data_IF_846774635458
#
_entry.id   IF_846774635458
#
_cell.length_a   1.000
_cell.length_b   1.000
_cell.length_c   1.000
_cell.angle_alpha   90.00
_cell.angle_beta   90.00
_cell.angle_gamma   90.00
#
_symmetry.space_group_name_H-M   'P 1'
#
loop_
_entity.id
_entity.type
_entity.pdbx_description
1 polymer ?
#
# COMPACT_ATOMS: atom_id res chain seq x y z
N UNK A 1 1.66 -12.27 10.47
CA UNK A 1 0.82 -11.61 9.17
C UNK A 1 -0.77 -12.19 9.12
N UNK A 2 -0.98 -13.45 9.35
CA UNK A 2 -2.14 -13.64 9.18
C UNK A 2 -2.61 -13.74 10.19
N UNK A 3 -2.24 -13.91 11.48
CA UNK A 3 -2.93 -13.90 12.51
C UNK A 3 -3.87 -12.70 12.72
N UNK A 4 -2.39 -11.43 13.06
CA UNK A 4 -2.69 -9.79 13.12
C UNK A 4 -3.95 -9.72 11.73
N UNK A 5 -4.01 -10.28 10.74
CA UNK A 5 -4.92 -10.28 9.58
C UNK A 5 -6.78 -10.54 10.03
N UNK A 6 -6.55 -11.90 10.93
CA UNK A 6 -7.68 -12.52 11.32
C UNK A 6 -8.00 -11.22 12.75
N UNK A 7 -7.10 -11.03 13.61
CA UNK A 7 -7.27 -10.05 14.39
C UNK A 7 -8.16 -8.91 14.25
N UNK A 8 -7.27 -7.74 13.33
CA UNK A 8 -8.30 -6.87 12.59
C UNK A 8 -9.30 -7.39 12.03
N UNK A 9 -9.68 -8.53 11.46
CA UNK A 9 -11.20 -8.81 10.87
C UNK A 9 -12.41 -8.53 12.05
N UNK A 10 -11.75 -9.28 12.86
CA UNK A 10 -12.88 -9.88 13.91
C UNK A 10 -12.91 -8.00 14.38
N UNK A 11 -12.06 -7.26 14.69
CA UNK A 11 -11.96 -6.25 16.02
C UNK A 11 -13.08 -5.11 14.93
N UNK A 12 -13.13 -5.26 13.50
CA UNK A 12 -13.33 -4.07 12.48
C UNK A 12 -15.04 -4.76 12.35
N UNK A 13 -15.39 -6.35 11.97
CA UNK A 13 -16.51 -6.44 12.54
C UNK A 13 -17.30 -6.07 13.79
N UNK A 14 -16.33 -6.19 15.18
CA UNK A 14 -17.02 -5.75 15.95
C UNK A 14 -17.32 -4.15 16.12
N UNK A 15 -16.45 -3.30 15.29
CA UNK A 15 -16.07 -1.69 15.39
C UNK A 15 -15.58 -1.51 16.85
N UNK A 16 -14.78 -2.18 17.24
CA UNK A 16 -13.52 -1.81 18.02
C UNK A 16 -12.56 -1.12 18.09
N UNK A 17 -12.48 -0.13 18.08
CA UNK A 17 -11.63 0.68 17.96
C UNK A 17 -10.23 0.52 18.59
N UNK A 18 -10.40 -0.02 19.68
CA UNK A 18 -9.23 -0.13 20.30
C UNK A 18 -8.36 -1.31 19.81
N UNK A 19 -8.79 -2.86 19.72
CA UNK A 19 -8.72 -3.60 19.28
C UNK A 19 -8.45 -3.94 17.40
N UNK A 20 -8.69 -3.00 16.79
CA UNK A 20 -8.51 -2.23 15.74
C UNK A 20 -6.88 -1.52 15.82
N UNK A 21 -6.88 -0.42 16.46
CA UNK A 21 -5.40 -0.01 16.69
C UNK A 21 -4.35 -1.06 17.02
N UNK A 22 -4.64 -1.90 17.96
CA UNK A 22 -3.53 -2.69 18.05
C UNK A 22 -3.16 -3.76 17.15
N UNK A 23 -4.50 -4.40 16.64
CA UNK A 23 -3.86 -4.95 15.45
C UNK A 23 -3.32 -4.61 14.33
N UNK A 24 -3.43 -2.99 13.90
CA UNK A 24 -2.94 -1.92 13.10
C UNK A 24 -1.41 -1.98 13.86
N UNK A 25 -1.40 -1.83 14.74
CA UNK A 25 0.31 -1.38 15.51
C UNK A 25 0.93 -2.76 15.29
N UNK A 26 0.78 -3.96 16.02
CA UNK A 26 1.31 -5.00 15.13
C UNK A 26 1.43 -5.16 14.27
N UNK A 27 0.80 -5.25 12.98
CA UNK A 27 1.17 -5.15 11.54
C UNK A 27 2.10 -4.34 11.08
N UNK A 28 2.23 -3.20 11.87
CA UNK A 28 3.20 -2.20 11.33
C UNK A 28 4.37 -2.88 11.94
N UNK A 29 4.74 -2.99 13.28
CA UNK A 29 5.78 -3.62 14.56
C UNK A 29 6.44 -4.49 13.36
N UNK A 30 5.75 -5.78 12.88
CA UNK A 30 6.03 -7.09 11.96
C UNK A 30 6.51 -6.36 10.67
N UNK A 31 5.93 -5.62 9.73
CA UNK A 31 6.06 -5.09 8.59
C UNK A 31 7.88 -4.50 8.87
N UNK A 32 7.78 -3.23 10.19
CA UNK A 32 9.17 -2.92 9.84
C UNK A 32 10.60 -3.54 9.87
N UNK A 33 9.92 -4.91 11.22
CA UNK A 33 10.82 -6.09 11.18
C UNK A 33 11.22 -6.35 9.64
N UNK A 34 10.24 -7.08 9.08
CA UNK A 34 10.04 -7.59 7.91
C UNK A 34 11.19 -6.75 6.99
N UNK A 35 10.73 -5.47 7.13
CA UNK A 35 11.73 -4.34 5.68
C UNK A 35 13.07 -4.52 6.27
N UNK A 36 13.22 -4.30 7.51
CA UNK A 36 14.64 -4.53 7.93
C UNK A 36 15.61 -6.03 7.77
N UNK A 37 14.53 -6.82 7.69
CA UNK A 37 15.28 -8.65 7.10
C UNK A 37 15.23 -8.30 6.04
N UNK A 38 15.16 -7.98 5.18
CA UNK A 38 15.21 -7.57 3.67
C UNK A 38 16.32 -6.74 3.51
N UNK A 39 16.99 -5.67 4.40
CA UNK A 39 17.51 -4.78 4.08
C UNK A 39 16.37 -3.82 3.01
N UNK A 40 15.66 -3.21 2.63
CA UNK A 40 14.63 -2.20 2.50
C UNK A 40 14.57 -1.31 3.27
N UNK A 41 15.03 -0.56 4.15
CA UNK A 41 14.84 0.11 5.31
C UNK A 41 15.16 1.41 4.77
N UNK A 42 16.08 2.05 3.35
CA UNK A 42 16.86 2.75 3.17
C UNK A 42 15.40 3.12 2.09
N UNK A 43 14.96 1.58 1.12
CA UNK A 43 14.44 1.94 0.04
C UNK A 43 12.88 2.08 0.54
N UNK A 44 12.18 0.90 1.35
CA UNK A 44 11.09 1.47 1.17
C UNK A 44 10.06 3.21 1.19
N UNK A 45 10.77 3.88 1.94
CA UNK A 45 10.23 5.20 2.12
C UNK A 45 10.44 5.64 0.96
N UNK A 46 11.25 5.60 0.00
CA UNK A 46 11.97 6.35 -1.11
C UNK A 46 10.62 5.67 -1.92
N UNK A 47 10.21 4.34 -2.38
CA UNK A 47 9.48 3.62 -3.02
C UNK A 47 8.33 4.26 -2.61
N UNK A 48 7.88 4.27 -1.24
CA UNK A 48 6.53 4.85 -0.85
C UNK A 48 6.23 6.26 -1.60
N UNK A 49 7.34 7.31 -1.29
CA UNK A 49 7.12 8.87 -1.19
C UNK A 49 7.38 9.63 -2.78
N UNK A 50 8.15 8.54 -3.48
CA UNK A 50 8.50 8.95 -5.16
C UNK A 50 6.83 8.91 -5.71
N UNK A 51 7.06 10.28 -6.63
CA UNK A 51 5.53 10.13 -7.55
C UNK A 51 6.01 9.42 -8.41
N UNK A 52 5.09 8.39 -8.79
CA UNK A 52 5.08 6.84 -9.28
C UNK A 52 4.38 7.55 -10.66
N UNK A 53 5.45 7.81 -11.54
CA UNK A 53 4.43 7.47 -12.75
C UNK A 53 3.76 7.08 -13.40
N UNK A 54 3.89 5.41 -12.95
CA UNK A 54 2.97 4.76 -12.81
C UNK A 54 1.51 4.65 -11.96
N UNK A 55 1.65 5.83 -10.73
CA UNK A 55 0.23 6.23 -10.69
C UNK A 55 -0.85 7.28 -11.49
N UNK A 56 0.48 7.92 -12.04
CA UNK A 56 -0.15 8.90 -12.93
C UNK A 56 -0.59 8.16 -14.70
N UNK A 57 -0.15 7.44 -14.25
CA UNK A 57 -0.62 6.42 -15.70
C UNK A 57 -1.71 5.56 -15.50
N UNK A 58 -2.73 5.97 -14.61
CA UNK A 58 -3.99 5.34 -13.90
C UNK A 58 -4.68 6.66 -14.88
N UNK A 59 -4.71 7.87 -14.43
CA UNK A 59 -5.82 8.38 -15.32
C UNK A 59 -6.23 8.36 -16.80
N UNK A 60 -7.16 8.46 -17.08
CA UNK A 60 -8.39 8.65 -17.98
C UNK A 60 -6.87 9.71 -19.26
N UNK A 61 -7.35 9.61 -20.35
CA UNK A 61 -7.15 10.45 -21.49
C UNK A 61 -7.20 12.12 -21.66
N UNK A 62 -8.41 12.45 -20.43
CA UNK A 62 -8.34 13.87 -19.99
C UNK A 62 -7.41 14.06 -18.56
N UNK A 63 -6.96 12.99 -17.91
CA UNK A 63 -5.81 13.58 -16.84
C UNK A 63 -7.03 13.35 -15.58
N UNK A 64 -8.55 12.40 -15.43
CA UNK A 64 -9.13 12.71 -14.59
C UNK A 64 -8.84 11.22 -13.93
N UNK A 65 -8.95 10.70 -12.59
CA UNK A 65 -8.97 9.33 -12.12
C UNK A 65 -10.28 8.74 -12.40
N UNK A 66 -9.95 7.43 -13.13
CA UNK A 66 -10.65 6.66 -13.85
C UNK A 66 -11.80 5.82 -12.52
N UNK A 67 -12.94 6.19 -12.13
CA UNK A 67 -13.27 5.80 -10.34
C UNK A 67 -14.90 4.21 -10.64
N UNK A 68 -14.59 3.81 -10.03
CA UNK A 68 -15.63 2.57 -9.92
C UNK A 68 -16.71 2.92 -9.22
N UNK A 69 -17.57 2.68 -9.54
CA UNK A 69 -19.16 2.88 -8.79
C UNK A 69 -19.03 2.70 -6.87
N UNK A 70 -17.62 1.44 -6.77
CA UNK A 70 -17.59 1.66 -4.82
C UNK A 70 -16.14 2.89 -4.69
N UNK A 71 -15.83 3.67 -5.15
CA UNK A 71 -15.08 4.75 -5.07
C UNK A 71 -13.60 3.75 -5.69
N UNK A 72 -13.38 2.70 -6.13
CA UNK A 72 -12.15 2.14 -6.65
C UNK A 72 -11.25 3.02 -7.31
N UNK A 73 -10.54 3.31 -7.30
CA UNK A 73 -9.85 4.08 -8.59
C UNK A 73 -8.87 2.97 -9.67
N UNK A 74 -9.26 2.79 -10.69
CA UNK A 74 -9.11 1.20 -11.56
C UNK A 74 -7.95 2.31 -12.50
N UNK A 75 -7.17 1.29 -13.22
CA UNK A 75 -6.02 1.51 -14.49
C UNK A 75 -6.43 2.25 -15.12
N UNK A 76 -6.01 3.45 -15.60
CA UNK A 76 -6.47 3.86 -17.07
C UNK A 76 -5.90 3.37 -18.23
N UNK A 77 -6.47 3.82 -19.34
CA UNK A 77 -5.59 3.14 -20.63
C UNK A 77 -3.80 3.25 -21.01
N UNK A 78 -3.24 3.96 -20.47
CA UNK A 78 -2.28 4.31 -20.40
C UNK A 78 -1.00 3.19 -19.31
N UNK A 79 -2.26 2.85 -18.40
CA UNK A 79 -1.10 2.42 -17.20
C UNK A 79 0.01 1.23 -17.32
N UNK A 80 1.17 1.70 -16.83
CA UNK A 80 2.24 0.51 -16.81
C UNK A 80 2.14 0.46 -15.19
N UNK A 81 3.08 -0.62 -14.75
CA UNK A 81 3.20 -0.55 -13.35
C UNK A 81 4.45 -0.23 -12.96
N UNK A 82 4.95 0.27 -11.95
CA UNK A 82 6.00 1.09 -11.22
C UNK A 82 7.06 -0.09 -12.02
N UNK A 83 8.24 0.30 -12.03
CA UNK A 83 9.67 -0.14 -12.19
C UNK A 83 10.45 -0.29 -10.87
N UNK A 84 9.75 -1.11 -9.66
CA UNK A 84 10.96 -1.60 -8.58
C UNK A 84 12.06 -1.50 -8.60
N UNK A 85 12.63 -1.92 -9.65
CA UNK A 85 13.96 -2.35 -9.57
C UNK A 85 14.87 -1.27 -9.69
N UNK A 86 14.04 0.04 -10.50
CA UNK A 86 14.86 1.07 -10.65
C UNK A 86 14.93 2.01 -9.27
N UNK A 87 14.22 1.46 -8.65
CA UNK A 87 14.31 2.04 -6.72
C UNK A 87 15.34 1.20 -5.98
N UNK A 88 15.54 -0.40 -6.15
CA UNK A 88 16.50 -0.76 -5.87
C UNK A 88 17.59 -0.55 -6.15
N UNK A 89 18.14 -0.63 -7.29
CA UNK A 89 19.38 -0.78 -8.01
C UNK A 89 19.87 1.07 -7.51
N UNK A 90 19.45 1.76 -7.00
CA UNK A 90 19.53 3.67 -7.10
C UNK A 90 20.78 3.59 -5.97
#
# INVERSE_FOLDING_TARGET
MQEENNEYLEAARRKDLVEIADALGDKLYILCGTILAHGLQDKIVEYLTKPKKSNMSKLSTDGTPVIREDGKILKGPNYFKPNIKDILDS
#
